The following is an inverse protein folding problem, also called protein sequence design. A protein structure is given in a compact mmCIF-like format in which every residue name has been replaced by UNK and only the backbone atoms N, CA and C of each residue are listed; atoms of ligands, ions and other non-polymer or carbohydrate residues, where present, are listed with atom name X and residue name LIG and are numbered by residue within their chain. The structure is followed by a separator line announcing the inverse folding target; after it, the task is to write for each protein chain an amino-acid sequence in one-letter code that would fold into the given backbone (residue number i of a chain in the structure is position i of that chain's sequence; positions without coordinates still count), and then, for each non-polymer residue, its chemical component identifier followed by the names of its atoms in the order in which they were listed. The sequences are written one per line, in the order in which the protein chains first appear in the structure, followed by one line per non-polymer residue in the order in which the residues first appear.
data_IF_118672089148
#
_entry.id   IF_118672089148
#
_cell.length_a   1.000
_cell.length_b   1.000
_cell.length_c   1.000
_cell.angle_alpha   90.00
_cell.angle_beta   90.00
_cell.angle_gamma   90.00
#
_symmetry.space_group_name_H-M   'P 1'
#
loop_
_entity.id
_entity.type
_entity.pdbx_description
1 polymer ?
#
# COMPACT_ATOMS: atom_id res chain seq x y z
N UNK A 1 8.77 25.46 11.38
CA UNK A 1 9.42 26.74 10.46
C UNK A 1 9.92 27.38 11.02
N UNK A 2 10.57 28.30 9.95
CA UNK A 2 11.38 29.43 10.79
C UNK A 2 10.58 30.87 10.95
N UNK A 3 10.92 31.52 11.18
CA UNK A 3 9.92 32.91 11.59
C UNK A 3 10.10 33.15 9.78
N UNK A 4 11.18 33.79 9.17
CA UNK A 4 10.77 34.12 7.85
C UNK A 4 9.20 33.25 6.93
N UNK A 5 9.93 32.14 7.48
CA UNK A 5 8.74 30.89 6.37
C UNK A 5 7.47 32.01 7.09
N UNK A 6 7.26 31.52 8.73
CA UNK A 6 6.01 31.99 8.89
C UNK A 6 5.15 33.23 8.70
N UNK A 7 6.24 33.97 8.17
CA UNK A 7 6.07 35.97 8.20
C UNK A 7 5.61 35.84 6.63
N UNK A 8 6.27 35.16 5.87
CA UNK A 8 5.88 34.74 4.19
C UNK A 8 4.12 34.03 4.43
N UNK A 9 3.82 33.17 4.97
CA UNK A 9 3.10 32.40 5.09
C UNK A 9 1.65 33.31 5.60
N UNK A 10 2.09 34.08 6.91
CA UNK A 10 1.08 34.96 7.12
C UNK A 10 0.85 36.35 6.02
N UNK A 11 1.49 36.86 5.46
CA UNK A 11 1.47 37.66 4.01
C UNK A 11 0.48 37.01 3.07
N UNK A 12 0.91 35.93 2.96
CA UNK A 12 0.17 35.38 1.92
C UNK A 12 -1.20 35.05 2.66
N UNK A 13 -1.83 34.93 3.86
CA UNK A 13 -2.95 34.81 4.54
C UNK A 13 -3.50 36.28 4.37
N UNK A 14 -3.05 37.09 4.44
CA UNK A 14 -3.63 38.40 4.40
C UNK A 14 -3.89 38.83 2.96
N UNK A 15 -2.95 38.61 2.06
CA UNK A 15 -3.38 38.38 0.71
C UNK A 15 -4.60 38.25 0.20
N UNK A 16 -4.76 36.91 0.66
CA UNK A 16 -6.34 36.01 0.72
C UNK A 16 -6.89 36.93 1.62
N UNK A 17 -6.83 37.27 2.59
CA UNK A 17 -7.70 37.70 3.27
C UNK A 17 -7.29 38.87 4.35
N UNK A 18 -7.61 40.74 3.47
CA UNK A 18 -7.66 41.20 3.50
C UNK A 18 -7.80 42.30 5.01
N UNK A 19 -9.17 41.40 5.83
CA UNK A 19 -9.83 41.90 7.15
C UNK A 19 -8.76 41.06 8.31
N UNK A 20 -7.61 40.52 8.10
CA UNK A 20 -6.49 40.13 9.09
C UNK A 20 -5.19 40.50 9.40
N UNK A 21 -5.56 41.82 8.40
CA UNK A 21 -3.79 42.67 8.57
C UNK A 21 -3.95 43.20 9.57
N UNK A 22 -2.53 43.03 10.24
CA UNK A 22 -2.49 43.65 11.11
C UNK A 22 -2.27 45.13 11.13
N UNK A 23 -2.51 45.83 12.58
CA UNK A 23 -3.04 47.34 12.42
C UNK A 23 -1.92 48.33 12.66
N UNK A 24 -0.55 47.63 12.96
CA UNK A 24 0.68 48.48 13.42
C UNK A 24 1.78 47.12 12.77
N UNK A 25 2.64 47.26 12.76
CA UNK A 25 3.92 46.86 12.91
C UNK A 25 4.21 45.82 14.27
N UNK A 26 3.72 46.86 15.25
CA UNK A 26 3.80 45.84 16.80
C UNK A 26 3.54 44.82 17.11
N UNK A 27 2.00 44.83 16.46
CA UNK A 27 0.66 43.66 16.04
C UNK A 27 1.36 43.15 15.07
N UNK A 28 2.21 42.97 14.15
CA UNK A 28 2.73 41.92 13.39
C UNK A 28 3.51 41.24 13.74
N UNK A 29 4.27 41.88 14.30
CA UNK A 29 5.54 41.40 15.29
C UNK A 29 5.06 39.99 16.25
N UNK A 30 3.85 40.76 17.49
CA UNK A 30 3.55 39.83 18.08
C UNK A 30 2.55 38.80 17.89
N UNK A 31 1.65 39.06 16.33
CA UNK A 31 1.02 37.67 15.64
C UNK A 31 2.39 37.25 15.08
N UNK A 32 3.94 37.35 14.20
CA UNK A 32 4.56 36.94 13.77
C UNK A 32 5.92 36.23 15.14
N UNK A 33 5.88 36.30 16.35
CA UNK A 33 6.04 35.67 17.53
C UNK A 33 5.34 34.80 18.06
N UNK A 34 4.23 34.95 18.17
CA UNK A 34 3.26 33.80 18.53
C UNK A 34 3.15 32.56 17.49
N UNK A 35 2.98 32.81 15.95
CA UNK A 35 2.87 32.10 15.36
C UNK A 35 4.03 31.24 14.91
N UNK A 36 5.30 32.08 15.17
CA UNK A 36 6.73 30.98 15.35
C UNK A 36 6.72 30.10 16.19
N UNK A 37 6.68 30.72 17.44
CA UNK A 37 6.43 29.74 18.42
C UNK A 37 5.83 28.18 18.40
N UNK A 38 4.22 28.93 17.86
CA UNK A 38 3.89 27.31 17.59
C UNK A 38 3.52 26.91 16.67
N UNK A 39 4.35 27.11 15.51
CA UNK A 39 4.85 26.45 14.19
C UNK A 39 5.95 26.15 14.40
N UNK A 40 7.00 25.54 15.27
CA UNK A 40 8.01 25.68 15.22
C UNK A 40 8.58 24.43 14.83
N UNK A 41 7.48 22.99 14.76
CA UNK A 41 8.01 21.89 14.76
C UNK A 41 6.92 21.91 13.28
N UNK A 42 6.58 22.61 12.48
CA UNK A 42 5.89 22.24 11.46
C UNK A 42 6.46 22.95 10.04
N UNK A 43 6.81 21.70 9.18
CA UNK A 43 7.86 22.33 8.22
C UNK A 43 6.85 22.94 7.41
N UNK A 44 7.49 24.30 6.55
CA UNK A 44 6.57 24.57 5.21
C UNK A 44 5.76 23.77 3.77
N UNK A 45 6.43 22.48 4.23
CA UNK A 45 6.00 21.60 3.35
C UNK A 45 6.80 20.34 3.68
N UNK A 46 6.25 19.07 3.41
CA UNK A 46 6.64 17.91 3.60
C UNK A 46 6.46 16.37 2.39
N UNK A 47 7.33 15.70 2.04
CA UNK A 47 6.97 14.64 1.09
C UNK A 47 6.08 13.52 1.81
N UNK A 48 5.11 12.88 1.37
CA UNK A 48 3.93 12.26 1.72
C UNK A 48 4.61 10.36 0.60
N UNK A 49 4.45 9.51 1.37
CA UNK A 49 4.78 8.45 0.63
C UNK A 49 3.29 8.10 -0.46
N UNK A 50 2.37 8.14 -0.11
CA UNK A 50 1.27 8.40 -1.10
C UNK A 50 1.03 9.55 -1.83
N UNK A 51 1.94 10.31 -2.22
CA UNK A 51 2.08 11.43 -2.92
C UNK A 51 1.22 12.60 -2.90
N UNK A 52 0.79 12.52 -1.54
CA UNK A 52 -0.48 13.89 -1.02
C UNK A 52 0.58 14.81 0.05
N UNK A 53 1.12 15.50 -0.87
CA UNK A 53 2.58 16.37 -0.47
C UNK A 53 1.90 17.32 0.61
N UNK A 54 2.56 17.25 1.84
CA UNK A 54 2.48 18.51 2.86
C UNK A 54 2.90 19.99 2.04
N UNK A 55 1.82 21.08 2.75
CA UNK A 55 2.16 22.37 2.31
C UNK A 55 1.40 23.34 2.81
N UNK A 56 1.74 24.05 4.05
CA UNK A 56 1.10 24.72 4.64
C UNK A 56 0.14 26.22 3.77
N UNK A 57 0.64 26.64 2.60
CA UNK A 57 0.20 27.48 1.98
C UNK A 57 -1.14 27.07 1.38
N UNK A 58 -1.26 25.73 1.07
CA UNK A 58 -2.19 24.92 0.74
C UNK A 58 -3.84 24.86 1.94
N UNK A 59 -3.26 24.87 3.01
CA UNK A 59 -4.41 24.80 4.40
C UNK A 59 -4.42 26.00 4.79
N UNK A 60 -3.68 26.89 4.57
CA UNK A 60 -3.88 28.98 4.77
C UNK A 60 -4.97 28.38 3.41
N UNK A 61 -5.13 28.48 2.26
CA UNK A 61 -5.84 28.68 1.10
C UNK A 61 -7.36 28.22 1.83
N UNK A 62 -7.49 26.79 2.14
CA UNK A 62 -8.69 25.66 2.22
C UNK A 62 -9.20 26.55 3.48
N UNK A 63 -8.53 26.91 4.55
CA UNK A 63 -9.48 27.32 5.38
C UNK A 63 -9.64 28.64 5.03
N UNK A 64 -9.07 29.75 4.45
CA UNK A 64 -9.91 30.97 3.83
C UNK A 64 -10.97 30.49 3.08
N UNK A 65 -10.86 30.20 2.15
CA UNK A 65 -11.74 29.80 0.94
C UNK A 65 -13.20 29.02 1.68
N UNK A 66 -13.37 28.13 2.61
CA UNK A 66 -14.28 27.37 3.58
C UNK A 66 -14.55 28.26 5.13
N UNK A 67 -13.92 28.38 5.46
CA UNK A 67 -14.28 29.23 6.62
C UNK A 67 -14.60 31.21 7.01
N UNK A 68 -15.64 31.23 7.80
CA UNK A 68 -15.54 32.37 7.69
C UNK A 68 -14.94 33.02 9.04
N UNK A 69 -13.98 32.32 9.82
CA UNK A 69 -13.33 32.83 10.76
C UNK A 69 -11.89 32.53 10.25
N UNK A 70 -11.42 33.97 11.41
CA UNK A 70 -9.67 34.18 11.26
C UNK A 70 -9.27 32.24 11.36
N UNK A 71 -8.07 32.67 10.55
CA UNK A 71 -7.09 31.45 10.80
C UNK A 71 -6.40 31.94 11.64
N UNK A 72 -6.16 30.70 13.20
CA UNK A 72 -5.06 30.42 13.76
C UNK A 72 -4.09 29.30 13.65
N UNK A 73 -2.78 29.48 14.08
CA UNK A 73 -2.10 28.72 14.07
C UNK A 73 -2.50 26.90 14.20
N UNK A 74 -3.72 26.90 15.43
CA UNK A 74 -3.72 26.20 15.24
C UNK A 74 -4.47 25.35 13.94
N UNK A 75 -4.90 26.02 12.88
CA UNK A 75 -5.44 25.42 11.71
C UNK A 75 -4.55 24.70 11.01
N UNK A 76 -3.12 25.17 10.84
CA UNK A 76 -1.83 24.74 10.59
C UNK A 76 -1.86 23.58 11.56
N UNK A 77 -1.40 23.42 12.60
CA UNK A 77 -0.48 22.58 13.02
C UNK A 77 -1.11 21.29 13.43
N UNK A 78 -2.59 21.55 13.53
CA UNK A 78 -3.41 20.03 13.68
C UNK A 78 -3.16 19.14 12.58
N UNK A 79 -3.39 19.87 11.23
CA UNK A 79 -3.32 19.11 10.10
C UNK A 79 -2.00 18.38 9.72
N UNK A 80 -1.07 19.73 10.03
CA UNK A 80 0.34 18.64 10.19
C UNK A 80 0.39 17.50 11.42
N UNK A 81 0.20 17.25 12.15
CA UNK A 81 0.00 16.44 13.01
C UNK A 81 -0.32 15.28 12.94
N UNK A 82 -1.67 15.45 12.20
CA UNK A 82 -2.59 14.37 11.50
C UNK A 82 -1.30 13.41 10.67
N UNK A 83 -1.19 14.63 9.62
CA UNK A 83 0.27 14.27 8.32
C UNK A 83 0.80 13.51 9.37
N UNK A 84 1.99 14.00 9.91
CA UNK A 84 2.98 13.45 10.29
C UNK A 84 2.75 12.52 11.20
N UNK A 85 1.75 12.01 11.84
CA UNK A 85 1.02 10.27 12.40
C UNK A 85 1.08 9.82 11.19
N UNK A 86 0.56 9.76 9.95
CA UNK A 86 0.23 9.07 9.34
C UNK A 86 1.64 8.62 8.31
N UNK A 87 2.79 9.43 7.99
CA UNK A 87 3.71 9.23 7.35
C UNK A 87 4.73 8.08 8.52
N UNK A 88 4.70 8.63 9.47
CA UNK A 88 5.50 7.57 10.72
C UNK A 88 4.93 6.43 11.11
N UNK A 89 3.31 6.09 10.51
CA UNK A 89 2.66 5.18 10.56
C UNK A 89 3.11 4.03 9.44
N UNK A 90 3.31 4.97 8.06
CA UNK A 90 4.09 4.25 6.82
C UNK A 90 5.48 4.05 6.97
N UNK A 91 5.95 4.38 7.91
CA UNK A 91 7.26 4.42 8.03
C UNK A 91 7.57 2.96 8.23
N UNK A 92 8.69 2.14 7.50
CA UNK A 92 9.39 1.18 8.07
C UNK A 92 10.66 1.32 8.21
N UNK A 93 11.55 1.37 9.18
CA UNK A 93 12.80 1.64 9.54
C UNK A 93 13.42 0.26 8.78
N UNK A 94 14.50 1.03 7.92
CA UNK A 94 15.46 0.38 7.27
C UNK A 94 16.67 -0.13 8.13
N UNK A 95 17.66 -1.08 7.53
CA UNK A 95 18.62 -1.79 8.23
C UNK A 95 20.03 -0.74 8.62
N UNK A 96 20.10 -0.14 9.60
CA UNK A 96 20.98 1.12 9.78
C UNK A 96 22.65 0.38 8.91
N UNK A 97 22.93 1.40 8.71
CA UNK A 97 24.66 0.95 8.30
C UNK A 97 25.42 0.49 9.51
N UNK A 98 25.44 0.84 10.44
CA UNK A 98 25.86 0.69 11.90
C UNK A 98 26.13 -0.94 12.10
N UNK A 99 27.11 -1.36 13.10
CA UNK A 99 27.17 -2.69 13.45
C UNK A 99 25.79 -3.42 13.96
N UNK A 100 25.02 -4.12 13.43
CA UNK A 100 24.25 -4.58 14.55
C UNK A 100 24.33 -5.21 15.94
N UNK A 101 26.04 -5.85 15.93
CA UNK A 101 26.15 -6.19 17.35
C UNK A 101 26.74 -4.98 18.48
N UNK A 102 26.53 -3.76 17.97
CA UNK A 102 26.53 -2.58 18.84
C UNK A 102 25.22 -1.95 19.08
N UNK A 103 24.25 -2.66 19.84
CA UNK A 103 22.60 -2.21 20.24
C UNK A 103 22.77 -0.46 20.26
N UNK A 104 23.60 -0.18 20.86
CA UNK A 104 23.91 1.72 21.17
C UNK A 104 23.34 1.99 20.33
N UNK A 105 24.19 2.29 19.05
CA UNK A 105 24.64 2.66 17.76
C UNK A 105 23.39 2.10 16.76
N UNK A 106 22.96 1.30 17.13
CA UNK A 106 22.04 0.68 15.74
C UNK A 106 20.77 1.27 16.40
N UNK A 107 20.35 1.25 17.86
CA UNK A 107 19.39 1.87 18.35
C UNK A 107 19.06 3.61 17.96
N UNK A 108 20.50 4.18 18.19
CA UNK A 108 20.20 5.70 18.30
C UNK A 108 20.14 5.82 16.57
N UNK A 109 20.22 4.79 15.60
CA UNK A 109 20.38 5.38 14.33
C UNK A 109 18.91 4.79 13.96
N UNK A 110 18.65 4.18 14.24
CA UNK A 110 16.81 3.95 14.25
C UNK A 110 16.21 5.19 14.58
N UNK A 111 15.93 5.64 16.14
CA UNK A 111 15.63 6.73 16.15
C UNK A 111 15.78 7.59 15.67
N UNK A 112 17.23 8.44 15.11
CA UNK A 112 17.53 9.13 14.43
C UNK A 112 16.82 9.62 13.09
N UNK A 113 16.43 7.88 12.42
CA UNK A 113 15.75 7.95 11.41
C UNK A 113 14.44 8.28 11.47
N UNK A 114 13.92 7.57 12.38
CA UNK A 114 12.21 8.00 12.22
C UNK A 114 12.09 9.25 12.59
N UNK A 115 13.28 9.94 13.68
CA UNK A 115 13.10 11.27 13.83
C UNK A 115 12.70 12.06 12.55
N UNK A 116 13.81 11.81 12.01
CA UNK A 116 13.88 12.87 10.44
C UNK A 116 12.64 13.03 9.59
N UNK A 117 12.53 11.53 9.92
CA UNK A 117 11.04 11.12 9.05
C UNK A 117 9.77 12.18 9.46
N UNK A 118 9.69 12.14 10.65
CA UNK A 118 8.59 12.70 11.75
C UNK A 118 8.94 13.79 11.76
N UNK A 119 9.90 14.64 11.57
CA UNK A 119 10.05 16.10 11.08
C UNK A 119 10.14 16.47 9.52
N UNK A 120 9.71 15.48 8.79
CA UNK A 120 9.65 16.04 7.20
C UNK A 120 10.83 16.31 6.81
N UNK A 121 12.19 15.57 7.66
CA UNK A 121 13.15 16.36 7.05
C UNK A 121 14.23 14.92 6.09
N UNK A 122 13.19 13.55 6.13
CA UNK A 122 13.57 12.77 4.79
C UNK A 122 12.17 12.10 4.47
N UNK A 123 12.13 11.32 3.69
CA UNK A 123 11.08 10.58 3.44
C UNK A 123 10.58 9.19 4.06
N UNK A 124 9.41 8.90 4.34
CA UNK A 124 9.50 7.74 4.74
C UNK A 124 9.97 6.76 4.14
N UNK A 125 10.75 5.86 4.56
CA UNK A 125 10.60 4.12 3.63
C UNK A 125 9.61 3.27 3.34
N UNK A 126 8.92 3.07 2.40
CA UNK A 126 8.03 2.55 2.15
C UNK A 126 8.29 0.71 2.06
N UNK A 127 7.53 -0.29 2.15
CA UNK A 127 7.72 -1.65 1.96
C UNK A 127 8.05 -1.45 0.23
N UNK A 128 8.84 -2.18 -0.29
CA UNK A 128 9.43 -2.43 -1.52
C UNK A 128 8.21 -3.43 -1.99
N UNK A 129 7.03 -3.82 -2.67
CA UNK A 129 6.80 -5.00 -3.04
C UNK A 129 7.89 -6.02 -3.54
N UNK A 130 7.29 -7.02 -2.52
CA UNK A 130 7.94 -8.39 -2.75
C UNK A 130 7.76 -9.07 -4.24
N UNK A 131 8.51 -8.25 -5.28
CA UNK A 131 8.44 -8.82 -6.62
C UNK A 131 9.09 -9.80 -7.06
N UNK A 132 10.24 -10.33 -6.14
CA UNK A 132 11.55 -11.02 -6.00
C UNK A 132 10.99 -12.51 -5.72
N UNK A 133 11.36 -13.42 -6.26
CA UNK A 133 11.27 -14.63 -5.68
C UNK A 133 11.92 -15.12 -4.98
N UNK A 134 12.14 -16.21 -3.99
CA UNK A 134 13.01 -16.97 -3.37
C UNK A 134 14.44 -16.71 -3.35
N UNK A 135 15.10 -16.35 -2.32
CA UNK A 135 16.46 -15.89 -2.57
C UNK A 135 17.42 -17.38 -3.31
N UNK A 136 18.45 -16.89 -3.69
CA UNK A 136 19.00 -17.96 -4.49
C UNK A 136 19.31 -19.77 -3.98
N UNK A 137 19.91 -19.48 -2.33
CA UNK A 137 19.71 -20.77 -1.15
C UNK A 137 18.43 -21.31 -1.17
N UNK A 138 17.33 -20.39 -1.10
CA UNK A 138 15.84 -20.87 -0.90
C UNK A 138 15.94 -21.84 -1.95
N UNK A 139 15.77 -20.97 -3.42
CA UNK A 139 15.14 -21.70 -4.67
C UNK A 139 15.77 -22.76 -4.53
N UNK A 140 17.24 -22.86 -4.45
CA UNK A 140 17.94 -24.20 -4.68
C UNK A 140 17.45 -25.70 -3.60
N UNK A 141 17.26 -24.89 -2.48
CA UNK A 141 16.74 -25.86 -1.32
C UNK A 141 15.39 -26.22 -1.22
N UNK A 142 14.43 -25.40 -1.83
CA UNK A 142 12.88 -26.19 -2.99
C UNK A 142 13.51 -26.88 -4.33
N UNK A 143 14.16 -26.48 -4.81
CA UNK A 143 14.27 -27.08 -5.74
C UNK A 143 14.78 -28.89 -5.55
N UNK A 144 15.80 -28.83 -4.55
CA UNK A 144 16.30 -29.82 -4.02
C UNK A 144 14.67 -30.76 -3.18
N UNK A 145 14.31 -30.01 -2.18
CA UNK A 145 13.01 -30.58 -1.79
C UNK A 145 12.07 -31.16 -2.81
N UNK A 146 12.00 -30.57 -3.54
CA UNK A 146 11.22 -30.76 -4.92
C UNK A 146 9.81 -30.41 -4.44
N UNK A 147 8.46 -31.23 -4.59
CA UNK A 147 7.26 -31.13 -4.84
C UNK A 147 6.56 -31.60 -3.02
N UNK A 148 6.34 -30.60 -1.93
CA UNK A 148 5.59 -31.08 -1.41
C UNK A 148 5.45 -32.28 -0.76
N UNK A 149 4.42 -32.96 -1.76
CA UNK A 149 4.09 -34.31 -1.81
C UNK A 149 4.85 -35.14 -2.42
N UNK A 150 5.52 -36.40 -2.52
CA UNK A 150 5.90 -37.06 -3.33
C UNK A 150 5.12 -37.66 -4.56
N UNK A 151 5.44 -37.61 -5.49
CA UNK A 151 4.77 -38.32 -6.51
C UNK A 151 4.34 -40.01 -6.36
N UNK A 152 4.86 -40.45 -5.78
CA UNK A 152 4.70 -41.94 -4.82
C UNK A 152 3.31 -41.41 -4.19
N UNK A 153 3.47 -40.78 -3.20
CA UNK A 153 2.43 -40.51 -2.27
C UNK A 153 1.66 -39.63 -3.31
N UNK A 154 1.46 -38.86 -3.65
CA UNK A 154 0.26 -38.41 -4.64
C UNK A 154 -0.64 -39.14 -5.29
N UNK A 155 0.27 -40.65 -6.27
CA UNK A 155 -0.09 -41.50 -6.92
C UNK A 155 -1.16 -42.65 -5.84
N UNK A 156 -0.70 -43.18 -4.62
CA UNK A 156 -1.25 -43.22 -3.78
C UNK A 156 -2.47 -43.09 -3.20
N UNK A 157 -2.72 -41.67 -2.83
CA UNK A 157 -3.42 -40.87 -2.40
C UNK A 157 -4.44 -40.53 -3.52
N UNK A 158 -3.78 -41.43 -4.55
CA UNK A 158 -5.62 -40.66 -5.77
C UNK A 158 -6.56 -41.01 -5.62
N UNK A 159 -6.82 -42.30 -5.47
CA UNK A 159 -8.29 -43.15 -4.81
C UNK A 159 -8.99 -42.26 -3.69
N UNK A 160 -8.68 -41.89 -3.46
CA UNK A 160 -8.99 -40.79 -1.80
C UNK A 160 -9.12 -39.01 -2.22
N UNK A 161 -8.54 -38.95 -3.38
CA UNK A 161 -8.49 -37.14 -3.81
C UNK A 161 -8.73 -37.37 -5.31
N UNK A 162 -9.95 -38.04 -6.18
CA UNK A 162 -9.90 -37.93 -7.56
C UNK A 162 -10.12 -36.59 -8.36
N UNK A 163 -10.42 -35.82 -8.21
CA UNK A 163 -10.69 -34.71 -8.77
C UNK A 163 -9.16 -34.13 -8.20
N UNK A 164 -8.58 -33.79 -7.63
CA UNK A 164 -7.26 -33.72 -7.73
C UNK A 164 -6.26 -34.57 -8.62
N UNK A 165 -6.32 -35.65 -8.44
CA UNK A 165 -6.01 -36.77 -9.55
C UNK A 165 -6.37 -36.45 -10.64
N UNK A 166 -7.49 -36.15 -11.60
CA UNK A 166 -7.42 -35.58 -12.59
C UNK A 166 -7.49 -34.21 -13.14
N UNK A 167 -7.28 -33.03 -12.42
CA UNK A 167 -6.67 -31.83 -12.49
C UNK A 167 -4.66 -32.55 -12.99
N UNK A 168 -4.30 -32.94 -11.79
CA UNK A 168 -3.05 -33.48 -11.84
C UNK A 168 -2.88 -34.57 -13.43
N UNK A 169 -3.59 -35.10 -13.60
CA UNK A 169 -3.35 -35.86 -15.46
C UNK A 169 -3.41 -35.18 -16.14
N UNK A 170 -4.38 -34.32 -16.24
CA UNK A 170 -4.89 -32.96 -17.38
C UNK A 170 -3.68 -32.07 -17.26
N UNK A 171 -3.07 -31.55 -16.23
CA UNK A 171 -1.99 -31.25 -16.41
C UNK A 171 -0.82 -31.69 -17.17
N UNK A 172 -0.79 -32.48 -16.76
CA UNK A 172 0.65 -34.00 -17.36
C UNK A 172 0.09 -33.93 -19.14
N UNK A 173 -0.53 -34.53 -19.19
CA UNK A 173 -1.06 -34.54 -20.47
C UNK A 173 -1.34 -33.29 -21.45
N UNK A 174 -1.28 -32.23 -20.50
CA UNK A 174 -1.31 -30.87 -21.54
C UNK A 174 -3.14 -30.23 -21.74
N UNK A 175 -3.92 -31.12 -21.13
CA UNK A 175 -5.64 -30.74 -21.48
C UNK A 175 -5.99 -29.49 -20.58
N UNK A 176 -7.17 -29.30 -21.16
CA UNK A 176 -7.92 -27.60 -20.49
C UNK A 176 -8.30 -28.19 -19.44
N UNK A 177 -8.67 -27.24 -18.20
CA UNK A 177 -8.95 -27.68 -17.13
C UNK A 177 -10.27 -27.08 -16.83
N UNK A 178 -11.65 -27.58 -16.70
CA UNK A 178 -12.48 -26.94 -16.57
C UNK A 178 -12.87 -26.02 -15.22
N UNK A 179 -11.69 -26.29 -13.99
CA UNK A 179 -11.84 -25.08 -13.06
C UNK A 179 -10.89 -24.16 -13.00
N UNK A 180 -10.12 -23.60 -14.38
CA UNK A 180 -9.38 -22.42 -14.31
C UNK A 180 -10.62 -21.33 -14.59
N UNK A 181 -11.99 -21.46 -15.18
CA UNK A 181 -12.76 -20.86 -15.37
C UNK A 181 -13.87 -20.99 -14.78
N UNK A 182 -14.67 -19.82 -14.40
CA UNK A 182 -15.84 -19.77 -13.77
C UNK A 182 -16.87 -20.49 -14.81
N UNK A 183 -17.82 -21.37 -13.72
CA UNK A 183 -18.86 -22.01 -14.46
C UNK A 183 -20.01 -20.86 -15.15
N UNK A 184 -20.28 -21.08 -16.50
CA UNK A 184 -21.10 -19.78 -17.03
C UNK A 184 -22.73 -20.48 -17.05
N UNK A 185 -22.77 -21.84 -16.68
CA UNK A 185 -24.30 -21.85 -16.49
C UNK A 185 -24.92 -21.28 -15.16
N UNK A 186 -26.28 -21.53 -15.77
CA UNK A 186 -26.51 -19.36 -15.15
C UNK A 186 -27.00 -20.04 -13.38
N UNK A 187 -27.58 -21.38 -13.58
CA UNK A 187 -27.89 -22.31 -11.83
C UNK A 187 -26.67 -22.82 -10.88
N UNK A 188 -25.72 -22.45 -11.87
CA UNK A 188 -24.40 -23.23 -11.23
C UNK A 188 -23.59 -22.21 -10.82
N UNK A 189 -23.01 -21.20 -11.37
CA UNK A 189 -22.09 -20.07 -10.95
C UNK A 189 -20.95 -20.76 -10.37
N UNK A 190 -20.80 -21.77 -10.45
CA UNK A 190 -19.66 -22.51 -9.37
C UNK A 190 -18.14 -21.26 -10.25
N UNK A 191 -17.78 -20.94 -8.75
CA UNK A 191 -16.39 -19.84 -9.09
C UNK A 191 -14.86 -20.85 -9.87
N UNK A 192 -14.06 -20.20 -10.33
CA UNK A 192 -12.58 -20.75 -10.03
C UNK A 192 -12.12 -21.58 -9.02
N UNK A 193 -12.05 -22.70 -9.57
CA UNK A 193 -11.00 -23.58 -8.31
C UNK A 193 -12.16 -24.49 -7.81
N UNK A 194 -13.83 -24.61 -7.83
CA UNK A 194 -14.55 -25.00 -7.24
C UNK A 194 -15.37 -25.95 -8.73
N UNK A 195 -15.71 -27.17 -7.99
CA UNK A 195 -16.45 -27.75 -8.94
C UNK A 195 -17.91 -27.35 -9.10
N UNK A 196 -18.48 -28.00 -10.33
CA UNK A 196 -19.79 -27.42 -10.66
C UNK A 196 -20.64 -28.43 -9.45
N UNK A 197 -21.65 -27.90 -9.36
CA UNK A 197 -22.82 -28.28 -8.04
C UNK A 197 -24.24 -28.71 -9.09
N UNK A 198 -25.16 -29.55 -8.70
CA UNK A 198 -26.03 -29.66 -9.34
C UNK A 198 -27.37 -28.98 -8.65
N UNK A 199 -28.51 -29.06 -9.10
CA UNK A 199 -30.08 -28.41 -8.64
C UNK A 199 -29.85 -28.33 -7.31
N UNK A 200 -29.73 -29.41 -6.32
CA UNK A 200 -29.63 -29.42 -4.62
C UNK A 200 -28.01 -28.87 -3.93
N UNK A 201 -27.07 -28.34 -4.94
CA UNK A 201 -25.81 -27.63 -4.72
C UNK A 201 -24.79 -28.56 -4.21
N UNK A 202 -25.19 -30.34 -4.57
CA UNK A 202 -24.37 -30.91 -4.28
C UNK A 202 -23.01 -30.85 -5.28
N UNK A 203 -21.55 -31.11 -4.98
CA UNK A 203 -20.95 -31.20 -5.96
C UNK A 203 -21.09 -32.66 -7.10
N UNK A 204 -20.67 -31.79 -8.49
CA UNK A 204 -21.03 -32.76 -9.31
C UNK A 204 -19.41 -33.45 -9.52
N UNK A 205 -19.60 -34.48 -10.08
CA UNK A 205 -17.95 -35.69 -10.63
C UNK A 205 -18.05 -35.09 -11.92
N UNK A 206 -18.61 -34.66 -12.61
CA UNK A 206 -18.31 -33.82 -14.01
C UNK A 206 -18.64 -32.48 -14.25
N UNK A 207 -17.89 -31.53 -14.71
CA UNK A 207 -18.42 -30.28 -15.00
C UNK A 207 -19.52 -30.46 -15.93
N UNK A 208 -20.11 -29.14 -16.11
CA UNK A 208 -21.04 -28.56 -16.80
C UNK A 208 -20.16 -28.89 -18.48
N UNK A 209 -21.05 -29.51 -19.43
CA UNK A 209 -20.75 -28.97 -20.88
C UNK A 209 -20.33 -27.49 -21.40
N UNK A 210 -20.53 -26.77 -20.86
CA UNK A 210 -20.54 -25.03 -20.77
C UNK A 210 -19.56 -24.49 -20.30
N UNK A 211 -18.68 -25.38 -19.16
CA UNK A 211 -17.27 -25.13 -18.56
C UNK A 211 -16.35 -25.70 -18.90
N UNK A 212 -16.58 -26.98 -19.80
CA UNK A 212 -15.47 -27.95 -20.35
C UNK A 212 -15.54 -26.69 -21.52
N UNK A 213 -16.39 -26.39 -22.41
CA UNK A 213 -15.96 -25.75 -23.87
C UNK A 213 -15.60 -24.55 -23.29
N UNK A 214 -15.66 -23.92 -22.57
CA UNK A 214 -15.10 -22.37 -22.31
C UNK A 214 -13.81 -22.14 -21.33
N UNK A 215 -13.52 -23.15 -20.56
CA UNK A 215 -12.16 -23.96 -20.42
C UNK A 215 -11.08 -24.27 -21.93
N UNK A 216 -11.62 -25.11 -22.53
CA UNK A 216 -11.07 -25.24 -23.81
C UNK A 216 -11.03 -24.21 -24.55
N UNK A 217 -11.29 -23.42 -24.81
CA UNK A 217 -11.37 -21.89 -25.78
C UNK A 217 -10.41 -21.16 -25.06
N UNK A 218 -10.19 -20.81 -23.61
CA UNK A 218 -9.86 -20.02 -22.88
C UNK A 218 -8.23 -20.64 -22.64
N UNK A 219 -7.92 -21.88 -22.80
CA UNK A 219 -7.02 -22.14 -22.99
C UNK A 219 -6.31 -22.49 -24.66
N UNK A 220 -6.87 -22.47 -25.56
CA UNK A 220 -6.45 -22.22 -26.76
C UNK A 220 -6.33 -21.00 -27.12
N UNK A 221 -7.49 -19.98 -26.73
CA UNK A 221 -7.21 -18.64 -26.90
C UNK A 221 -5.51 -17.76 -26.16
N UNK A 222 -5.36 -18.40 -25.61
CA UNK A 222 -3.88 -18.32 -24.37
C UNK A 222 -2.94 -18.53 -25.33
N UNK A 223 -2.97 -19.27 -26.56
CA UNK A 223 -2.17 -20.06 -27.38
C UNK A 223 -1.64 -19.92 -28.66
N UNK A 224 -3.17 -18.63 -29.13
CA UNK A 224 -2.65 -17.60 -30.46
C UNK A 224 -1.50 -16.65 -30.31
N UNK A 225 -0.31 -16.99 -30.44
CA UNK A 225 0.41 -15.75 -30.86
C UNK A 225 -0.23 -14.45 -31.45
N UNK A 226 -0.14 -13.40 -31.00
CA UNK A 226 -1.26 -12.22 -31.71
C UNK A 226 -0.14 -11.57 -33.09
N UNK A 227 -0.85 -12.37 -34.26
CA UNK A 227 -0.09 -12.06 -35.19
C UNK A 227 0.07 -10.28 -35.57
#
# INVERSE_FOLDING_TARGET
MNRREVAALLAYAVKLDPRSAPADQAAADEVLDQWADLLADVPPTAPHPAGRHWDASQVVRHHIATSPYPIKPSDVSRPWHAFRRDVVDRHHDPVPAVDPDDPEAYRAALVATRHAVAVGAAPAATFRELTGGPAPDVAERLAALGEYVPRSVAQALAEFRPRRAERERRAVEGLPDPLDVACPYEQCRARKGEPCVNYRRNPRSSAHPSRLDLATAHRYASKEPAA
#
